data_IF_537295777892
#
_entry.id   IF_537295777892
#
_cell.length_a   1.000
_cell.length_b   1.000
_cell.length_c   1.000
_cell.angle_alpha   90.00
_cell.angle_beta   90.00
_cell.angle_gamma   90.00
#
_symmetry.space_group_name_H-M   'P 1'
#
loop_
_entity.id
_entity.type
_entity.pdbx_description
1 polymer ?
#
# COMPACT_ATOMS: atom_id res chain seq x y z
N UNK A 1 24.58 8.16 -45.02
CA UNK A 1 23.39 7.69 -45.68
C UNK A 1 23.12 6.97 -44.61
N UNK A 2 22.82 7.55 -43.34
CA UNK A 2 22.38 7.26 -41.49
C UNK A 2 20.70 7.18 -41.61
N UNK A 3 19.85 6.98 -40.83
CA UNK A 3 18.83 6.95 -40.25
C UNK A 3 17.62 5.44 -40.79
N UNK A 4 18.05 3.95 -40.74
CA UNK A 4 17.04 3.30 -40.17
C UNK A 4 17.30 2.23 -39.11
N UNK A 5 18.77 2.04 -38.90
CA UNK A 5 18.93 0.88 -37.73
C UNK A 5 18.55 1.75 -36.31
N UNK A 6 18.20 2.89 -36.14
CA UNK A 6 17.85 3.45 -35.06
C UNK A 6 16.49 3.61 -34.50
N UNK A 7 15.31 3.08 -35.35
CA UNK A 7 13.84 3.52 -35.18
C UNK A 7 13.55 2.10 -34.52
N UNK A 8 14.38 0.98 -34.06
CA UNK A 8 14.00 -0.21 -33.63
C UNK A 8 13.92 -0.69 -32.18
N UNK A 9 14.51 0.73 -31.18
CA UNK A 9 14.88 0.89 -29.75
C UNK A 9 13.87 2.00 -29.16
N UNK A 10 12.80 1.86 -29.72
CA UNK A 10 11.89 2.81 -28.82
C UNK A 10 10.70 1.72 -29.17
N UNK A 11 9.73 2.09 -27.82
CA UNK A 11 8.53 1.45 -27.48
C UNK A 11 8.86 -0.26 -26.88
N UNK A 12 9.65 -0.02 -25.87
CA UNK A 12 9.11 -1.17 -24.65
C UNK A 12 8.03 -0.37 -24.23
N UNK A 13 6.64 -0.87 -24.37
CA UNK A 13 5.48 -0.84 -23.35
C UNK A 13 6.00 -1.24 -21.80
N UNK A 14 6.23 0.36 -21.31
CA UNK A 14 6.16 0.32 -20.07
C UNK A 14 4.98 -0.53 -19.11
N UNK A 15 5.46 -2.13 -19.22
CA UNK A 15 3.73 -2.96 -19.09
C UNK A 15 3.14 -2.65 -18.15
N UNK A 16 1.42 -1.81 -18.17
CA UNK A 16 0.69 -2.41 -17.02
C UNK A 16 0.64 -3.68 -16.59
N UNK A 17 0.86 -3.97 -15.15
CA UNK A 17 0.93 -5.31 -14.74
C UNK A 17 -0.43 -5.40 -13.54
N UNK A 18 -0.59 -6.49 -13.70
CA UNK A 18 -1.92 -7.21 -12.32
C UNK A 18 -1.80 -7.87 -11.23
N UNK A 19 -1.32 -6.78 -10.09
CA UNK A 19 -1.20 -7.30 -9.01
C UNK A 19 -2.68 -7.69 -7.66
N UNK A 20 -2.02 -8.59 -7.42
CA UNK A 20 -3.43 -8.85 -6.19
C UNK A 20 -3.12 -8.62 -4.77
N UNK A 21 -2.98 -8.46 -4.13
CA UNK A 21 -2.78 -8.12 -2.22
C UNK A 21 -4.46 -7.88 -1.39
N UNK A 22 -3.58 -7.79 0.05
CA UNK A 22 -5.22 -7.74 0.86
C UNK A 22 -4.32 -6.41 1.57
N UNK A 23 -5.43 -5.78 1.82
CA UNK A 23 -5.56 -4.55 2.98
C UNK A 23 -6.11 -4.75 4.06
N UNK A 24 -5.26 -4.24 4.83
CA UNK A 24 -5.93 -4.59 6.35
C UNK A 24 -5.68 -3.17 7.04
N UNK A 25 -5.98 -3.06 8.24
CA UNK A 25 -6.41 -1.33 8.72
C UNK A 25 -5.79 -2.21 10.52
N UNK A 26 -4.53 -2.07 10.45
CA UNK A 26 -3.88 -2.71 11.77
C UNK A 26 -3.39 -1.44 12.77
N UNK A 27 -3.93 -1.28 13.96
CA UNK A 27 -3.93 -0.58 14.60
C UNK A 27 -2.88 -0.58 15.54
N UNK A 28 -2.33 -0.06 16.31
CA UNK A 28 -1.06 -0.08 17.42
C UNK A 28 -2.22 -0.48 18.95
N UNK A 29 -3.38 -0.15 19.11
CA UNK A 29 -3.83 -1.25 19.96
C UNK A 29 -4.54 -2.64 20.00
N UNK A 30 -4.15 -2.95 18.29
CA UNK A 30 -4.54 -4.41 18.13
C UNK A 30 -5.10 -4.55 16.59
N UNK A 31 -5.68 -5.82 15.95
CA UNK A 31 -6.09 -5.94 15.26
C UNK A 31 -7.86 -5.57 15.15
N UNK A 32 -8.87 -4.48 14.51
CA UNK A 32 -9.79 -4.37 14.70
C UNK A 32 -10.83 -5.76 14.24
N UNK A 33 -12.28 -5.84 14.68
CA UNK A 33 -12.98 -7.03 14.44
C UNK A 33 -13.64 -6.40 12.90
N UNK A 34 -14.11 -7.66 12.24
CA UNK A 34 -14.56 -7.90 10.94
C UNK A 34 -15.79 -7.21 11.29
N UNK A 35 -16.73 -6.71 12.41
CA UNK A 35 -17.97 -6.24 12.18
C UNK A 35 -17.88 -4.96 13.09
N UNK A 36 -16.73 -4.40 13.50
CA UNK A 36 -16.46 -3.13 13.33
C UNK A 36 -17.18 -2.00 12.35
N UNK A 37 -17.98 -1.29 12.98
CA UNK A 37 -19.02 -0.11 12.22
C UNK A 37 -18.45 0.73 11.07
N UNK A 38 -16.68 0.79 11.74
CA UNK A 38 -16.14 1.96 11.11
C UNK A 38 -15.79 1.37 9.72
N UNK A 39 -16.08 -0.27 9.17
CA UNK A 39 -15.94 -0.43 7.76
C UNK A 39 -17.42 -1.01 7.32
N UNK A 40 -18.89 -0.67 7.50
CA UNK A 40 -19.88 -0.75 7.04
C UNK A 40 -20.17 -0.14 5.65
N UNK A 41 -19.16 1.48 5.51
CA UNK A 41 -19.14 1.74 4.11
C UNK A 41 -18.12 0.82 2.80
N UNK A 42 -17.10 0.39 3.66
CA UNK A 42 -16.31 -0.49 2.87
C UNK A 42 -16.90 -1.60 2.38
N UNK A 43 -17.71 -2.50 3.41
CA UNK A 43 -18.47 -3.38 3.11
C UNK A 43 -19.87 -3.08 2.32
N UNK A 44 -20.39 -2.11 2.48
CA UNK A 44 -21.17 -2.18 1.62
C UNK A 44 -21.45 -1.44 -0.28
N UNK A 45 -20.17 -0.55 -0.20
CA UNK A 45 -19.23 -0.47 -1.39
C UNK A 45 -17.82 -0.46 -1.61
N UNK A 46 -17.00 -1.60 -1.51
CA UNK A 46 -15.79 -1.20 -2.05
C UNK A 46 -15.26 -0.75 -2.99
N UNK A 47 -14.06 0.10 -2.81
CA UNK A 47 -12.96 0.59 -3.48
C UNK A 47 -13.40 -0.57 -5.43
N UNK A 48 -13.05 -0.32 -6.30
CA UNK A 48 -13.20 -0.93 -7.79
C UNK A 48 -11.98 -2.02 -7.87
N UNK A 49 -12.15 -3.13 -8.01
CA UNK A 49 -11.35 -3.68 -8.35
C UNK A 49 -10.95 -4.72 -6.60
N UNK A 50 -11.70 -4.07 -5.70
CA UNK A 50 -11.70 -4.46 -4.14
C UNK A 50 -13.04 -5.60 -3.98
N UNK A 51 -12.91 -6.16 -2.99
CA UNK A 51 -13.57 -7.42 -1.87
C UNK A 51 -13.71 -7.06 -0.35
N UNK A 52 -14.22 -7.07 0.75
CA UNK A 52 -14.47 -7.03 1.55
C UNK A 52 -14.47 -8.76 1.79
N UNK A 53 -13.52 -8.93 2.35
CA UNK A 53 -13.30 -10.22 3.14
C UNK A 53 -13.06 -10.07 4.36
N UNK A 54 -11.96 -11.26 4.98
CA UNK A 54 -11.38 -11.92 5.85
C UNK A 54 -10.07 -12.23 5.97
N UNK A 55 -8.84 -11.43 6.78
CA UNK A 55 -8.11 -12.37 6.79
C UNK A 55 -7.45 -12.54 8.69
N UNK A 56 -7.77 -14.03 8.57
CA UNK A 56 -8.32 -14.39 9.88
C UNK A 56 -9.31 -14.09 10.33
N UNK A 57 -9.15 -13.54 11.33
CA UNK A 57 -10.52 -13.03 12.32
C UNK A 57 -10.95 -11.30 11.70
N UNK A 58 -9.78 -10.69 11.19
CA UNK A 58 -10.28 -9.59 10.84
C UNK A 58 -10.88 -9.02 9.49
N UNK A 59 -11.06 -7.61 9.40
CA UNK A 59 -11.56 -7.18 8.27
C UNK A 59 -10.72 -6.76 7.04
N UNK A 60 -10.65 -7.29 6.20
CA UNK A 60 -8.99 -7.07 4.92
C UNK A 60 -10.40 -6.82 3.78
N UNK A 61 -9.71 -6.02 2.91
CA UNK A 61 -9.66 -5.56 1.77
C UNK A 61 -9.10 -6.69 0.74
N UNK A 62 -9.77 -7.33 -0.15
CA UNK A 62 -8.70 -7.98 -1.45
C UNK A 62 -9.19 -7.50 -2.61
N UNK A 63 -8.06 -7.00 -2.89
CA UNK A 63 -7.99 -6.50 -4.27
C UNK A 63 -7.24 -6.96 -5.27
N UNK A 64 -7.50 -6.52 -6.51
CA UNK A 64 -6.72 -6.70 -7.72
C UNK A 64 -6.44 -5.46 -8.56
N UNK A 65 -5.64 -4.95 -8.76
CA UNK A 65 -5.72 -3.60 -9.54
C UNK A 65 -4.09 -3.87 -10.62
N UNK A 66 -4.63 -3.08 -11.60
CA UNK A 66 -3.53 -2.98 -12.22
C UNK A 66 -2.28 -1.26 -11.87
N UNK A 67 -1.19 -1.88 -12.38
CA UNK A 67 -0.25 -0.48 -12.06
C UNK A 67 0.74 -0.82 -12.82
N UNK A 68 1.75 0.37 -12.75
CA UNK A 68 3.27 -0.23 -13.08
C UNK A 68 4.08 -1.05 -12.45
N UNK A 69 3.88 -0.74 -10.97
CA UNK A 69 4.39 -1.23 -9.83
C UNK A 69 3.50 -1.82 -8.84
N UNK A 70 4.08 -2.44 -8.20
CA UNK A 70 3.07 -2.62 -6.62
C UNK A 70 2.37 -1.58 -5.97
N UNK A 71 3.51 -0.60 -6.06
CA UNK A 71 3.15 0.65 -5.04
C UNK A 71 1.92 1.19 -6.16
N UNK A 72 2.39 1.49 -7.28
CA UNK A 72 1.14 2.41 -8.16
C UNK A 72 -0.23 1.57 -8.03
N UNK A 73 0.19 0.41 -7.76
CA UNK A 73 -1.71 -0.50 -7.56
C UNK A 73 -2.01 -0.16 -6.18
N UNK A 74 -1.32 -0.10 -5.50
CA UNK A 74 -1.84 0.05 -3.85
C UNK A 74 -2.02 1.03 -3.56
N UNK A 75 -1.13 2.21 -3.57
CA UNK A 75 -1.14 3.83 -3.02
C UNK A 75 -2.75 4.42 -3.72
N UNK A 76 -3.26 4.53 -4.70
CA UNK A 76 -4.95 4.28 -5.18
C UNK A 76 -5.98 3.74 -4.55
N UNK A 77 -5.07 2.72 -4.05
CA UNK A 77 -6.33 2.13 -3.50
C UNK A 77 -6.60 2.58 -1.94
N UNK A 78 -5.59 2.92 -1.27
CA UNK A 78 -5.52 3.78 -0.12
C UNK A 78 -6.24 5.07 -0.04
N UNK A 79 -5.81 5.75 -0.83
CA UNK A 79 -6.86 6.89 -1.19
C UNK A 79 -7.75 6.93 -1.56
N UNK A 80 -8.88 6.12 -2.54
CA UNK A 80 -10.08 5.64 -2.08
C UNK A 80 -10.39 5.37 -1.42
N UNK A 81 -9.88 4.53 -0.23
CA UNK A 81 -10.43 3.82 0.98
C UNK A 81 -10.38 5.20 1.99
N UNK A 82 -9.30 5.98 1.99
CA UNK A 82 -9.58 7.15 2.87
C UNK A 82 -10.65 8.19 2.73
N UNK A 83 -10.66 8.12 1.81
CA UNK A 83 -11.72 9.38 0.87
C UNK A 83 -13.44 8.99 0.85
N UNK A 84 -13.52 7.82 1.08
CA UNK A 84 -14.49 7.04 1.10
C UNK A 84 -15.07 6.55 2.52
N UNK A 85 -14.16 6.25 3.43
CA UNK A 85 -14.39 5.93 5.16
C UNK A 85 -13.97 6.84 6.14
N UNK A 86 -12.35 7.40 5.66
CA UNK A 86 -11.57 8.29 6.86
C UNK A 86 -10.72 6.93 7.33
N UNK A 87 -10.27 5.86 6.48
CA UNK A 87 -9.75 4.83 7.29
C UNK A 87 -8.48 5.21 6.58
N UNK A 88 -7.74 4.83 7.29
CA UNK A 88 -5.76 4.58 7.03
C UNK A 88 -5.69 2.95 6.75
N UNK A 89 -5.55 2.37 5.56
CA UNK A 89 -5.04 0.94 5.61
C UNK A 89 -3.32 0.88 5.77
N UNK A 90 -2.94 0.20 6.85
CA UNK A 90 -1.69 0.34 7.61
C UNK A 90 -1.02 -1.36 6.99
N UNK A 91 -1.75 -2.20 6.01
CA UNK A 91 -0.74 -3.41 6.24
C UNK A 91 -1.52 -4.27 4.91
N UNK A 92 -0.22 -4.97 4.80
CA UNK A 92 -0.52 -5.70 3.70
C UNK A 92 -0.49 -7.66 3.91
N UNK A 93 -0.48 -7.54 5.30
CA UNK A 93 -0.83 -8.91 5.76
C UNK A 93 0.59 -9.50 6.39
N UNK A 94 1.35 -8.45 6.23
CA UNK A 94 2.91 -8.79 7.47
C UNK A 94 2.57 -8.36 8.73
N UNK A 95 2.60 -10.23 9.36
CA UNK A 95 2.92 -10.02 10.59
C UNK A 95 3.66 -8.83 11.48
N UNK A 96 3.25 -8.95 12.89
CA UNK A 96 3.77 -8.48 14.13
C UNK A 96 4.02 -6.72 13.91
N UNK A 97 2.83 -5.99 13.05
CA UNK A 97 2.45 -4.63 13.12
C UNK A 97 2.10 -4.02 14.24
N UNK A 98 1.62 -4.49 15.20
CA UNK A 98 0.56 -4.18 16.41
C UNK A 98 1.64 -4.36 17.24
N UNK A 99 3.10 -4.93 17.28
CA UNK A 99 4.12 -4.28 18.54
C UNK A 99 4.58 -2.97 18.64
N UNK A 100 4.05 -2.14 17.76
CA UNK A 100 4.35 -0.50 17.57
C UNK A 100 3.93 0.40 18.53
N UNK A 101 4.47 0.76 19.11
CA UNK A 101 4.19 1.60 20.58
C UNK A 101 3.50 3.53 20.13
N UNK A 102 1.84 3.76 20.58
CA UNK A 102 2.01 4.56 20.26
C UNK A 102 2.27 5.62 21.48
N UNK A 103 4.07 5.73 21.49
CA UNK A 103 4.33 6.86 22.79
C UNK A 103 4.96 7.72 21.99
N UNK A 104 4.73 8.57 21.20
CA UNK A 104 5.01 10.04 20.95
C UNK A 104 6.04 9.96 20.06
N UNK A 105 6.59 11.06 19.30
CA UNK A 105 7.79 11.31 18.26
C UNK A 105 9.16 10.99 18.87
N UNK A 106 9.27 11.09 20.24
CA UNK A 106 10.65 10.49 20.72
C UNK A 106 10.61 9.09 21.34
N UNK A 107 9.56 8.71 21.18
CA UNK A 107 9.59 7.36 21.75
C UNK A 107 9.73 6.20 21.12
N UNK A 108 9.70 5.00 21.52
CA UNK A 108 10.14 3.52 20.72
C UNK A 108 9.44 3.65 19.73
N UNK A 109 8.14 4.30 19.62
CA UNK A 109 7.66 4.22 18.29
C UNK A 109 8.26 4.57 17.24
N UNK A 110 8.57 6.18 17.37
CA UNK A 110 9.15 6.60 16.24
C UNK A 110 10.46 6.03 16.09
N UNK A 111 11.46 5.38 16.72
CA UNK A 111 12.38 4.54 16.20
C UNK A 111 11.93 3.62 15.39
N UNK A 112 11.15 2.65 15.73
CA UNK A 112 10.37 2.03 14.40
C UNK A 112 10.06 2.49 13.18
N UNK A 113 9.23 3.32 13.38
CA UNK A 113 9.09 4.14 12.03
C UNK A 113 10.43 4.76 11.46
N UNK A 114 11.25 5.18 12.14
CA UNK A 114 12.36 5.39 11.07
C UNK A 114 13.33 3.71 10.59
N UNK A 115 13.40 2.89 12.02
CA UNK A 115 14.13 1.53 11.05
C UNK A 115 12.85 1.25 9.99
N UNK A 116 11.55 1.11 9.50
CA UNK A 116 11.16 1.01 8.68
C UNK A 116 11.74 1.87 7.87
N UNK A 117 11.30 2.80 7.69
CA UNK A 117 11.76 3.84 6.25
C UNK A 117 13.25 3.72 5.91
N UNK A 118 14.36 3.48 7.05
CA UNK A 118 15.56 2.91 6.40
C UNK A 118 15.89 1.39 5.74
N UNK A 119 14.75 0.52 6.46
CA UNK A 119 15.23 -0.47 5.58
C UNK A 119 14.18 -0.70 4.34
N UNK A 120 12.82 0.20 4.23
CA UNK A 120 12.01 0.17 2.91
C UNK A 120 13.12 1.07 1.87
N UNK A 121 14.22 1.80 2.28
CA UNK A 121 15.02 3.16 1.51
C UNK A 121 15.91 1.82 1.25
N UNK A 122 16.60 0.78 1.64
CA UNK A 122 17.49 0.05 1.73
C UNK A 122 17.04 -1.20 0.57
N UNK A 123 15.98 -1.97 1.07
CA UNK A 123 15.37 -2.87 -0.38
C UNK A 123 14.51 -2.53 -1.46
N UNK A 124 14.25 -1.21 -0.86
CA UNK A 124 13.16 -0.50 -2.52
C UNK A 124 14.61 -0.57 -3.64
N UNK A 125 15.60 -0.07 -2.98
CA UNK A 125 16.89 0.03 -4.10
C UNK A 125 17.15 -1.78 -5.14
N UNK A 126 17.15 -2.08 -3.96
CA UNK A 126 17.58 -3.50 -4.38
C UNK A 126 16.50 -4.48 -5.34
N UNK A 127 15.43 -4.23 -5.62
CA UNK A 127 14.22 -4.55 -6.15
C UNK A 127 13.74 -3.33 -7.11
N UNK A 128 14.61 -2.35 -7.58
CA UNK A 128 14.48 -1.49 -8.59
C UNK A 128 13.57 -0.15 -8.59
N UNK A 129 13.21 0.05 -7.50
CA UNK A 129 12.11 1.10 -6.84
C UNK A 129 13.65 2.35 -6.58
N UNK A 130 12.99 3.67 -6.82
CA UNK A 130 14.06 4.67 -6.24
C UNK A 130 12.93 5.57 -5.31
N UNK A 131 14.20 6.25 -4.49
CA UNK A 131 13.43 7.14 -3.81
C UNK A 131 11.57 7.77 -4.02
N UNK A 132 11.87 8.81 -5.15
CA UNK A 132 10.86 9.19 -5.32
C UNK A 132 9.51 8.57 -5.78
N UNK A 133 9.67 6.69 -6.20
CA UNK A 133 8.19 6.34 -5.77
C UNK A 133 7.95 5.73 -4.58
N UNK A 134 9.11 6.02 -3.68
CA UNK A 134 8.60 5.27 -2.37
C UNK A 134 7.78 6.82 -1.95
N UNK A 135 8.65 8.08 -2.44
CA UNK A 135 7.78 9.34 -1.53
C UNK A 135 6.27 9.71 -2.42
N UNK A 136 6.77 9.06 -3.57
CA UNK A 136 4.77 9.58 -3.79
C UNK A 136 3.73 8.44 -4.01
N UNK A 137 4.47 6.96 -3.03
CA UNK A 137 3.41 6.05 -2.55
C UNK A 137 3.14 6.78 -1.13
N UNK A 138 4.09 7.34 -0.45
CA UNK A 138 3.76 7.54 0.72
C UNK A 138 2.73 9.01 0.95
N UNK A 139 2.78 10.28 -0.61
CA UNK A 139 2.01 11.06 -0.34
C UNK A 139 0.49 10.56 -1.31
N UNK A 140 0.83 9.51 -1.70
CA UNK A 140 -0.60 8.91 -1.90
C UNK A 140 -1.53 8.56 -1.39
N UNK A 141 -0.98 7.55 -0.61
CA UNK A 141 -1.19 6.25 0.19
C UNK A 141 -1.81 7.16 1.59
N UNK A 142 -0.82 8.46 1.86
CA UNK A 142 -1.28 8.76 3.86
C UNK A 142 -1.35 10.31 3.97
N UNK A 143 -0.95 10.71 2.56
CA UNK A 143 -1.08 12.51 2.31
C UNK A 143 -2.34 12.99 2.14
#
# INVERSE_FOLDING_TARGET
MATQDTKEREDAVEGVNRYQFNLLHCLAEGLPDLHDPRYDSLKAAPPPGCSAGRYGDFFCLRCEREGLNLLDAVAPVCAEVRAASGVLMTDLGVEGLWEWKADGRDGRGATVVAQLLLMAAERASLIGYGVDDLVRFLRTAAG
#
